data_IF_435210249189
#
_entry.id   IF_435210249189
#
_cell.length_a   1.000
_cell.length_b   1.000
_cell.length_c   1.000
_cell.angle_alpha   90.00
_cell.angle_beta   90.00
_cell.angle_gamma   90.00
#
_symmetry.space_group_name_H-M   'P 1'
#
loop_
_entity.id
_entity.type
_entity.pdbx_description
1 polymer ?
#
# COMPACT_ATOMS: atom_id res chain seq x y z
N UNK A 1 -31.94 10.74 -9.33
CA UNK A 1 -30.73 9.51 -9.24
C UNK A 1 -31.93 8.75 -8.13
N UNK A 2 -32.57 9.93 -7.03
CA UNK A 2 -33.06 9.40 -6.13
C UNK A 2 -35.04 8.39 -6.57
N UNK A 3 -35.28 9.42 -7.38
CA UNK A 3 -36.72 8.90 -7.24
C UNK A 3 -36.64 7.42 -8.59
N UNK A 4 -35.27 7.18 -9.26
CA UNK A 4 -35.20 6.13 -9.99
C UNK A 4 -34.75 4.87 -8.73
N UNK A 5 -34.23 5.63 -7.71
CA UNK A 5 -34.17 4.34 -6.74
C UNK A 5 -35.51 3.64 -6.31
N UNK A 6 -35.91 5.04 -5.47
CA UNK A 6 -37.61 4.38 -5.03
C UNK A 6 -37.95 3.68 -5.96
N UNK A 7 -38.31 3.52 -7.01
CA UNK A 7 -39.31 2.89 -7.95
C UNK A 7 -38.04 1.71 -8.76
N UNK A 8 -37.18 1.74 -8.59
CA UNK A 8 -36.72 0.43 -8.76
C UNK A 8 -35.99 -0.77 -7.46
N UNK A 9 -35.96 0.21 -6.58
CA UNK A 9 -35.23 -0.46 -5.56
C UNK A 9 -36.03 -0.42 -3.97
N UNK A 10 -37.30 0.12 -3.50
CA UNK A 10 -38.05 0.54 -2.82
C UNK A 10 -38.18 -0.87 -1.85
N UNK A 11 -38.39 -1.95 -2.07
CA UNK A 11 -38.41 -3.61 -1.90
C UNK A 11 -37.02 -3.82 -0.74
N UNK A 12 -36.57 -2.96 -0.86
CA UNK A 12 -34.56 -3.02 -0.29
C UNK A 12 -35.20 -2.25 1.08
N UNK A 13 -35.34 -2.73 2.04
CA UNK A 13 -34.76 -2.21 3.32
C UNK A 13 -33.83 -1.24 3.75
N UNK A 14 -33.03 -0.72 3.75
CA UNK A 14 -32.05 -0.12 4.61
C UNK A 14 -31.46 -0.91 5.55
N UNK A 15 -30.36 -1.80 6.07
CA UNK A 15 -29.65 -2.39 6.90
C UNK A 15 -28.71 -1.84 7.59
N UNK A 16 -28.56 -0.64 7.08
CA UNK A 16 -28.06 0.79 7.94
C UNK A 16 -28.78 1.61 9.34
N UNK A 17 -28.23 1.00 10.33
CA UNK A 17 -29.80 1.63 11.48
C UNK A 17 -29.59 3.40 11.26
N UNK A 18 -31.11 3.80 11.95
CA UNK A 18 -31.13 5.12 12.22
C UNK A 18 -30.30 5.66 12.53
N UNK A 19 -29.71 5.13 14.25
CA UNK A 19 -28.30 5.96 14.68
C UNK A 19 -27.36 5.49 13.94
N UNK A 20 -27.01 4.90 13.37
CA UNK A 20 -25.86 5.14 12.25
C UNK A 20 -25.88 6.00 11.25
N UNK A 21 -26.56 6.32 10.52
CA UNK A 21 -26.89 7.55 9.72
C UNK A 21 -27.46 8.49 10.23
N UNK A 22 -27.96 8.83 11.55
CA UNK A 22 -27.51 10.10 12.29
C UNK A 22 -26.10 10.66 12.63
N UNK A 23 -25.63 9.44 13.32
CA UNK A 23 -24.58 9.68 13.68
C UNK A 23 -23.87 10.20 12.50
N UNK A 24 -23.67 9.40 11.43
CA UNK A 24 -22.71 9.69 10.14
C UNK A 24 -22.90 11.24 9.54
N UNK A 25 -24.26 11.54 9.27
CA UNK A 25 -25.02 12.65 8.77
C UNK A 25 -24.36 13.77 9.54
N UNK A 26 -24.07 13.69 11.00
CA UNK A 26 -23.82 14.71 11.99
C UNK A 26 -22.70 14.59 11.74
N UNK A 27 -21.36 13.69 12.32
CA UNK A 27 -20.40 13.51 12.07
C UNK A 27 -19.67 14.75 10.93
N UNK A 28 -20.43 14.35 9.63
CA UNK A 28 -19.68 15.04 8.22
C UNK A 28 -20.08 16.12 8.34
N UNK A 29 -21.32 16.79 9.07
CA UNK A 29 -22.10 18.07 8.99
C UNK A 29 -21.63 19.20 9.95
N UNK A 30 -20.74 18.51 11.02
CA UNK A 30 -20.22 19.55 12.06
C UNK A 30 -18.71 19.58 11.35
N UNK A 31 -18.37 18.70 10.28
CA UNK A 31 -16.74 18.85 9.31
C UNK A 31 -15.96 18.41 10.53
N UNK A 32 -16.64 17.31 11.32
CA UNK A 32 -15.37 15.82 12.44
C UNK A 32 -14.77 15.33 10.53
N UNK A 33 -15.52 14.63 10.08
CA UNK A 33 -15.03 14.06 9.11
C UNK A 33 -14.09 14.53 8.15
N UNK A 34 -14.18 15.90 8.04
CA UNK A 34 -13.24 16.76 6.64
C UNK A 34 -11.77 16.60 7.62
N UNK A 35 -12.17 17.01 8.86
CA UNK A 35 -10.69 17.06 10.03
C UNK A 35 -10.21 15.64 10.03
N UNK A 36 -10.82 14.17 10.30
CA UNK A 36 -10.20 12.66 10.35
C UNK A 36 -9.46 12.96 8.78
N UNK A 37 -10.60 13.10 7.56
CA UNK A 37 -9.81 12.95 6.19
C UNK A 37 -8.26 13.33 6.26
N UNK A 38 -8.28 15.11 6.64
CA UNK A 38 -7.05 15.87 6.01
C UNK A 38 -5.79 15.32 7.32
N UNK A 39 -6.46 15.09 8.62
CA UNK A 39 -5.64 14.29 9.52
C UNK A 39 -4.98 13.36 9.24
N UNK A 40 -5.59 11.93 8.53
CA UNK A 40 -5.22 10.99 7.40
C UNK A 40 -3.99 11.18 6.56
N UNK A 41 -4.74 11.83 6.00
CA UNK A 41 -3.70 12.77 4.58
C UNK A 41 -2.58 12.89 4.91
N UNK A 42 -2.56 13.52 6.07
CA UNK A 42 -0.92 14.24 6.29
C UNK A 42 -0.28 13.50 7.40
N UNK A 43 -1.03 12.40 8.04
CA UNK A 43 -0.14 11.27 7.96
C UNK A 43 0.63 9.96 7.46
N UNK A 44 -0.46 9.90 6.59
CA UNK A 44 0.27 9.13 5.82
C UNK A 44 1.53 9.67 4.76
N UNK A 45 1.02 10.38 4.42
CA UNK A 45 2.34 11.76 3.07
C UNK A 45 3.69 11.32 4.07
N UNK A 46 2.99 11.67 5.78
CA UNK A 46 4.77 11.96 6.59
C UNK A 46 4.91 10.25 6.50
N UNK A 47 4.57 9.12 6.55
CA UNK A 47 4.76 7.74 6.78
C UNK A 47 5.34 7.30 5.27
N UNK A 48 4.78 7.68 4.11
CA UNK A 48 5.71 7.82 2.69
C UNK A 48 7.33 8.32 2.61
N UNK A 49 7.07 9.70 3.51
CA UNK A 49 8.22 10.20 2.53
C UNK A 49 9.14 9.23 3.74
N UNK A 50 9.28 8.80 5.30
CA UNK A 50 9.77 7.93 5.90
C UNK A 50 10.20 6.89 5.24
N UNK A 51 9.39 6.18 4.57
CA UNK A 51 9.61 4.88 3.64
C UNK A 51 10.59 5.14 2.61
N UNK A 52 10.19 6.81 1.54
CA UNK A 52 11.09 6.55 0.51
C UNK A 52 12.44 7.06 0.88
N UNK A 53 12.30 7.80 1.89
CA UNK A 53 13.78 8.33 2.40
C UNK A 53 14.55 7.01 3.21
N UNK A 54 14.37 6.01 3.69
CA UNK A 54 14.48 4.75 4.53
C UNK A 54 15.30 4.27 2.89
N UNK A 55 14.13 3.74 2.02
CA UNK A 55 14.67 3.07 0.39
C UNK A 55 15.47 3.72 0.11
N UNK A 56 15.73 5.20 -0.44
CA UNK A 56 17.12 5.48 -1.15
C UNK A 56 17.87 6.03 -0.20
N UNK A 57 18.46 5.46 1.15
CA UNK A 57 19.46 5.53 1.91
C UNK A 57 19.52 3.75 1.79
N UNK A 58 18.82 3.12 1.33
CA UNK A 58 19.75 1.69 1.42
C UNK A 58 20.18 1.19 -0.07
N UNK A 59 20.74 -0.12 0.67
CA UNK A 59 20.98 -0.68 -1.06
C UNK A 59 20.21 -0.86 -2.19
N UNK A 60 18.90 -1.04 -1.76
CA UNK A 60 17.52 -1.14 -2.82
C UNK A 60 17.59 0.00 -3.83
N UNK A 61 18.10 1.21 -3.16
CA UNK A 61 18.16 2.63 -4.15
C UNK A 61 18.94 2.32 -5.41
N UNK A 62 19.62 0.92 -5.73
CA UNK A 62 20.76 1.26 -7.00
C UNK A 62 19.96 0.07 -8.11
N UNK A 63 19.19 -0.67 -7.40
CA UNK A 63 18.84 -1.67 -7.96
C UNK A 63 16.89 -1.57 -7.80
N UNK A 64 16.16 -0.71 -7.64
CA UNK A 64 15.04 -0.30 -7.75
C UNK A 64 14.45 0.74 -8.48
N UNK A 65 13.04 0.91 -8.83
CA UNK A 65 12.73 2.04 -9.47
C UNK A 65 11.00 2.21 -8.31
N UNK A 66 11.18 3.28 -8.31
CA UNK A 66 9.52 3.86 -6.99
C UNK A 66 8.84 4.29 -8.41
N UNK A 67 6.72 3.48 -8.87
CA UNK A 67 6.28 4.47 -9.48
C UNK A 67 4.86 4.87 -7.96
N UNK A 68 4.75 6.50 -8.51
CA UNK A 68 3.75 6.85 -7.27
C UNK A 68 2.53 7.39 -8.65
N UNK A 69 1.50 6.88 -7.93
CA UNK A 69 0.46 8.04 -7.96
C UNK A 69 0.07 8.85 -7.35
N UNK A 70 0.73 9.81 -6.70
CA UNK A 70 -0.07 10.16 -5.77
C UNK A 70 -1.19 10.13 -4.68
N UNK A 71 -1.92 9.12 -4.78
CA UNK A 71 -2.98 8.69 -4.69
C UNK A 71 -3.07 7.58 -3.74
N UNK A 72 -3.81 7.38 -2.29
CA UNK A 72 -3.91 5.96 -1.99
C UNK A 72 -2.51 5.94 -0.70
N UNK A 73 -2.65 4.71 -0.36
CA UNK A 73 -1.87 4.31 0.64
C UNK A 73 -0.89 3.52 0.55
N UNK A 74 -0.73 2.82 -1.01
CA UNK A 74 0.50 2.31 -1.72
C UNK A 74 1.17 3.09 -2.68
N UNK A 75 2.54 2.08 -2.59
CA UNK A 75 3.08 2.63 -4.20
C UNK A 75 3.32 0.94 -4.53
N UNK A 76 4.12 1.45 -5.66
CA UNK A 76 4.88 0.25 -6.56
C UNK A 76 6.17 0.28 -6.35
N UNK A 77 6.93 -0.82 -6.21
CA UNK A 77 8.17 -1.13 -6.10
C UNK A 77 8.96 -1.87 -6.87
N UNK A 78 9.27 -1.54 -8.33
CA UNK A 78 10.02 -2.54 -8.98
C UNK A 78 11.61 -2.59 -8.83
N UNK A 79 11.68 -3.69 -8.87
CA UNK A 79 12.92 -4.13 -8.70
C UNK A 79 13.83 -4.97 -9.33
N UNK A 80 15.03 -4.34 -10.12
CA UNK A 80 16.14 -5.10 -10.97
C UNK A 80 16.57 -6.26 -10.27
N UNK A 81 16.23 -8.01 -10.41
CA UNK A 81 16.49 -8.81 -10.01
C UNK A 81 16.48 -9.64 -10.41
N UNK A 82 17.94 -10.74 -10.90
CA UNK A 82 17.60 -12.23 -11.29
C UNK A 82 16.90 -12.32 -10.94
N UNK A 83 16.28 -12.62 -9.26
CA UNK A 83 15.48 -13.80 -8.67
C UNK A 83 14.20 -13.74 -8.86
N UNK A 84 13.39 -14.80 -9.80
CA UNK A 84 11.78 -15.28 -10.08
C UNK A 84 11.47 -14.53 -8.85
N UNK A 85 9.75 -14.20 -9.08
CA UNK A 85 8.97 -13.61 -8.22
C UNK A 85 8.47 -14.85 -7.31
N UNK A 86 8.45 -15.92 -7.58
CA UNK A 86 8.79 -16.95 -6.80
C UNK A 86 9.33 -17.58 -5.91
N UNK A 87 10.89 -16.90 -6.37
CA UNK A 87 11.99 -17.90 -5.43
C UNK A 87 11.87 -16.68 -4.46
N UNK A 88 11.47 -14.78 -4.82
CA UNK A 88 10.93 -13.79 -3.77
C UNK A 88 10.62 -14.42 -2.44
N UNK A 89 9.42 -14.89 -3.36
CA UNK A 89 8.23 -15.28 -2.53
C UNK A 89 8.68 -16.14 -1.15
N UNK A 90 9.05 -16.96 -1.90
CA UNK A 90 10.11 -18.15 -0.95
C UNK A 90 11.02 -17.87 0.28
N UNK A 91 11.46 -16.42 -0.44
CA UNK A 91 12.74 -16.21 0.43
C UNK A 91 12.03 -14.92 1.45
N UNK A 92 11.11 -14.41 1.13
CA UNK A 92 10.64 -13.30 1.91
C UNK A 92 9.66 -14.26 3.13
N UNK A 93 8.95 -16.07 2.71
CA UNK A 93 8.41 -16.37 3.93
C UNK A 93 8.91 -16.89 4.54
N UNK A 94 10.41 -17.71 4.43
CA UNK A 94 11.58 -18.02 5.00
C UNK A 94 12.23 -17.03 5.95
N UNK A 95 11.78 -15.71 5.97
CA UNK A 95 12.25 -14.68 6.47
C UNK A 95 11.00 -13.95 7.44
N UNK A 96 10.33 -14.74 7.61
CA UNK A 96 8.87 -14.18 8.44
C UNK A 96 8.36 -12.83 7.41
N UNK A 97 8.31 -12.62 6.64
CA UNK A 97 7.51 -11.35 5.74
C UNK A 97 7.25 -11.63 4.59
N UNK A 98 5.67 -10.83 4.57
CA UNK A 98 4.79 -11.10 3.59
C UNK A 98 4.40 -10.11 2.86
N UNK A 99 5.23 -10.56 1.87
CA UNK A 99 5.17 -9.26 0.63
C UNK A 99 3.69 -9.45 -0.41
N UNK A 100 3.57 -8.39 -0.68
CA UNK A 100 2.49 -8.04 -1.79
C UNK A 100 3.14 -7.85 -3.20
N UNK A 101 3.18 -8.79 -3.99
CA UNK A 101 3.60 -8.92 -5.45
C UNK A 101 2.10 -8.00 -6.43
N UNK A 102 2.78 -7.23 -7.44
CA UNK A 102 2.14 -7.15 -8.24
C UNK A 102 1.13 -7.61 -9.61
N UNK A 103 1.62 -8.79 -9.31
CA UNK A 103 1.06 -9.84 -9.94
C UNK A 103 -0.76 -10.76 -9.22
N UNK A 104 0.13 -10.29 -8.05
CA UNK A 104 -1.47 -10.54 -7.01
C UNK A 104 -2.60 -9.91 -7.16
N UNK A 105 -2.53 -8.88 -8.07
CA UNK A 105 -3.40 -7.36 -8.83
C UNK A 105 -3.73 -7.74 -10.15
N UNK A 106 -2.86 -7.95 -10.67
CA UNK A 106 -3.13 -7.97 -12.25
C UNK A 106 -3.62 -9.30 -13.08
N UNK A 107 -4.69 -9.16 -14.16
CA UNK A 107 -5.00 -10.20 -14.67
C UNK A 107 -4.03 -10.99 -15.93
N UNK A 108 -3.04 -9.73 -16.12
CA UNK A 108 -2.12 -9.78 -17.19
C UNK A 108 -0.71 -10.56 -16.71
N UNK A 109 -0.13 -11.23 -16.40
CA UNK A 109 1.22 -11.37 -16.00
C UNK A 109 2.09 -11.27 -17.41
N UNK A 110 2.21 -9.99 -17.90
CA UNK A 110 3.46 -10.57 -18.55
C UNK A 110 4.77 -10.60 -18.17
N UNK A 111 5.68 -11.25 -18.25
CA UNK A 111 7.17 -11.93 -17.86
C UNK A 111 7.49 -10.83 -18.07
N UNK A 112 7.42 -9.83 -16.74
CA UNK A 112 8.30 -8.62 -16.10
C UNK A 112 9.73 -8.84 -16.12
N UNK A 113 10.58 -8.62 -16.37
CA UNK A 113 12.36 -8.52 -15.53
C UNK A 113 12.12 -8.06 -14.81
N UNK A 114 12.36 -8.98 -13.54
CA UNK A 114 12.74 -8.25 -12.35
C UNK A 114 11.32 -8.50 -11.58
N UNK A 115 11.23 -8.30 -10.32
CA UNK A 115 10.03 -7.95 -8.66
C UNK A 115 9.96 -6.83 -9.05
N UNK A 116 8.36 -7.49 -8.89
CA UNK A 116 7.31 -6.15 -8.81
C UNK A 116 6.42 -6.10 -7.37
N UNK A 117 6.75 -5.09 -6.39
CA UNK A 117 5.88 -5.28 -5.25
C UNK A 117 5.00 -4.22 -4.88
N UNK A 118 4.00 -4.43 -4.22
CA UNK A 118 3.06 -3.40 -3.89
C UNK A 118 3.01 -3.22 -2.42
N UNK A 119 3.97 -2.17 -2.06
CA UNK A 119 4.00 -1.16 -0.60
C UNK A 119 3.28 -0.08 -0.13
N UNK A 120 1.96 -1.01 0.71
CA UNK A 120 1.64 -0.42 1.67
C UNK A 120 1.86 0.23 2.74
N UNK A 121 1.96 1.44 2.56
CA UNK A 121 2.44 2.39 3.87
C UNK A 121 2.03 2.57 5.28
N UNK A 122 0.38 2.17 5.04
CA UNK A 122 -0.05 1.83 6.19
C UNK A 122 -0.50 0.52 6.99
N UNK A 123 0.81 -0.42 6.52
CA UNK A 123 0.76 -1.29 7.61
C UNK A 123 2.34 -1.41 8.55
N UNK A 124 3.00 -0.22 7.69
CA UNK A 124 4.14 -0.42 8.35
C UNK A 124 4.12 0.51 9.41
N UNK A 125 4.65 0.01 10.70
CA UNK A 125 4.90 0.94 11.70
C UNK A 125 6.14 1.70 11.61
N UNK A 126 6.32 3.11 11.82
CA UNK A 126 7.15 4.16 11.89
C UNK A 126 8.49 3.84 12.06
N UNK A 127 8.32 3.74 13.86
CA UNK A 127 9.66 3.10 13.87
C UNK A 127 10.25 1.78 13.72
N UNK A 128 9.58 1.02 12.74
CA UNK A 128 10.02 -0.41 11.76
C UNK A 128 10.72 -0.04 10.68
N UNK A 129 10.26 1.13 10.02
CA UNK A 129 10.82 0.92 9.03
C UNK A 129 11.94 0.94 7.97
N UNK A 130 13.13 1.31 9.03
CA UNK A 130 14.44 1.07 9.16
C UNK A 130 14.65 -0.60 8.88
N UNK A 131 14.69 -1.15 9.91
CA UNK A 131 14.80 -2.25 10.18
C UNK A 131 13.92 -3.45 8.79
N UNK A 132 12.80 -2.76 8.70
CA UNK A 132 11.90 -3.34 7.38
C UNK A 132 12.52 -3.01 5.93
N UNK A 133 13.03 -2.15 5.55
CA UNK A 133 13.68 -1.82 4.61
C UNK A 133 15.46 -2.78 4.51
N UNK A 134 15.74 -2.45 6.01
CA UNK A 134 17.17 -3.80 6.00
C UNK A 134 16.79 -4.99 5.62
N UNK A 135 16.12 -5.32 6.49
CA UNK A 135 15.25 -7.02 6.13
C UNK A 135 14.74 -7.27 4.54
N UNK A 136 14.20 -6.37 4.23
CA UNK A 136 13.82 -6.47 2.30
C UNK A 136 15.14 -6.01 1.66
N UNK A 137 16.26 -5.39 2.16
CA UNK A 137 17.13 -5.47 1.06
C UNK A 137 18.03 -6.95 0.92
N UNK A 138 17.85 -7.51 2.29
CA UNK A 138 18.54 -8.17 2.57
C UNK A 138 18.08 -9.93 1.08
N UNK A 139 16.93 -9.68 1.41
CA UNK A 139 16.23 -11.06 0.08
C UNK A 139 17.00 -10.59 -1.53
N UNK A 140 17.76 -9.08 -1.67
CA UNK A 140 18.07 -9.35 -2.82
C UNK A 140 19.98 -9.86 -2.65
N UNK A 141 20.49 -10.63 -3.78
CA UNK A 141 21.99 -10.38 -3.50
C UNK A 141 22.88 -9.61 -3.94
N UNK A 142 21.83 -9.14 -5.00
CA UNK A 142 22.58 -7.72 -6.05
C UNK A 142 22.71 -6.76 -4.74
N UNK A 143 22.32 -6.40 -3.78
CA UNK A 143 22.56 -5.53 -2.39
C UNK A 143 23.62 -5.57 -1.96
N UNK A 144 24.17 -7.17 -2.05
CA UNK A 144 25.28 -7.05 -1.30
C UNK A 144 26.42 -6.94 -1.84
N UNK A 145 26.57 -6.85 -3.60
CA UNK A 145 27.41 -6.86 -4.55
C UNK A 145 28.33 -5.18 -4.69
N UNK A 146 27.43 -4.46 -3.70
CA UNK A 146 27.24 -2.57 -3.84
C UNK A 146 28.34 -2.16 -2.70
N UNK A 147 28.85 -3.08 -2.04
CA UNK A 147 30.37 -2.41 -1.36
C UNK A 147 31.16 -2.32 -1.70
#
# INVERSE_FOLDING_TARGET
LLDRYEQTMSFYSCTVSSFEQYTLARFISEGYFERHINKMKNYYREQRHKILAAIHASPLAAISQITERNAGTHFVLHINTRLTEAEVRKTALAADMCLSFYSDYSYNTEENDGCTLVINYAAIEADKIAAVIERLSSLFPECNQII
#
